data_IF_746421399356
#
_entry.id   IF_746421399356
#
_cell.length_a   1.000
_cell.length_b   1.000
_cell.length_c   1.000
_cell.angle_alpha   90.00
_cell.angle_beta   90.00
_cell.angle_gamma   90.00
#
_symmetry.space_group_name_H-M   'P 1'
#
loop_
_entity.id
_entity.type
_entity.pdbx_description
1 polymer ?
#
# COMPACT_ATOMS: atom_id res chain seq x y z
N UNK A 1 -4.19 -27.19 4.50
CA UNK A 1 -4.20 -25.88 3.46
C UNK A 1 -5.30 -25.13 3.82
N UNK A 2 -5.17 -24.21 3.60
CA UNK A 2 -6.33 -22.79 4.34
C UNK A 2 -7.45 -22.76 3.24
N UNK A 3 -9.20 -22.90 3.86
CA UNK A 3 -10.24 -22.72 2.71
C UNK A 3 -10.02 -21.31 2.32
N UNK A 4 -9.18 -20.26 2.18
CA UNK A 4 -9.06 -19.10 1.46
C UNK A 4 -7.57 -18.93 0.83
N UNK A 5 -8.21 -18.21 -0.63
CA UNK A 5 -7.19 -18.10 -2.04
C UNK A 5 -6.75 -16.78 -1.15
N UNK A 6 -5.44 -16.16 -1.00
CA UNK A 6 -5.05 -14.24 -0.94
C UNK A 6 -4.21 -14.15 -2.07
N UNK A 7 -4.72 -12.93 -2.74
CA UNK A 7 -3.81 -12.37 -3.76
C UNK A 7 -3.31 -11.18 -3.65
N UNK A 8 -2.06 -11.05 -3.33
CA UNK A 8 -1.25 -9.66 -2.94
C UNK A 8 -1.59 -8.92 -4.22
N UNK A 9 -1.58 -7.70 -3.88
CA UNK A 9 -1.20 -6.80 -4.93
C UNK A 9 -0.65 -5.88 -4.73
N UNK A 10 1.03 -5.67 -4.79
CA UNK A 10 1.34 -4.72 -4.27
C UNK A 10 1.53 -3.44 -4.86
N UNK A 11 0.97 -2.55 -4.49
CA UNK A 11 0.89 -0.83 -5.09
C UNK A 11 1.86 0.00 -4.69
N UNK A 12 2.52 0.73 -6.12
CA UNK A 12 3.39 2.12 -6.14
C UNK A 12 2.36 3.28 -6.23
N UNK A 13 2.21 4.54 -5.69
CA UNK A 13 1.78 5.64 -5.96
C UNK A 13 1.92 6.23 -7.25
N UNK A 14 2.70 5.85 -8.31
CA UNK A 14 2.80 6.59 -9.34
C UNK A 14 3.40 4.78 -10.34
N UNK A 15 2.63 5.11 -11.63
CA UNK A 15 2.43 4.07 -12.83
C UNK A 15 1.65 4.40 -13.39
N UNK A 16 1.30 3.76 -14.78
CA UNK A 16 0.56 3.72 -15.73
C UNK A 16 -0.81 3.30 -15.79
N UNK A 17 -1.79 4.53 -16.32
CA UNK A 17 -3.23 3.65 -16.25
C UNK A 17 -3.48 2.38 -16.29
N UNK A 18 -2.51 1.74 -17.31
CA UNK A 18 -3.08 0.69 -17.15
C UNK A 18 -2.37 -0.80 -16.70
N UNK A 19 -1.74 -0.94 -15.50
CA UNK A 19 -1.30 -1.07 -14.41
C UNK A 19 -2.63 -0.89 -13.75
N UNK A 20 -2.95 0.34 -13.16
CA UNK A 20 -4.02 0.49 -12.34
C UNK A 20 -4.91 -0.39 -12.66
N UNK A 21 -5.37 -0.40 -14.23
CA UNK A 21 -6.16 -0.50 -14.28
C UNK A 21 -6.66 -2.50 -14.26
N UNK A 22 -5.80 -2.91 -14.73
CA UNK A 22 -5.39 -4.56 -14.81
C UNK A 22 -5.80 -4.70 -12.97
N UNK A 23 -4.64 -4.18 -12.27
CA UNK A 23 -5.06 -4.12 -10.79
C UNK A 23 -6.52 -4.27 -10.24
N UNK A 24 -7.19 -3.14 -10.75
CA UNK A 24 -8.83 -2.71 -9.92
C UNK A 24 -9.29 -4.17 -10.63
N UNK A 25 -9.20 -4.23 -11.67
CA UNK A 25 -9.93 -5.48 -12.41
C UNK A 25 -10.00 -6.89 -11.94
N UNK A 26 -8.36 -7.25 -12.15
CA UNK A 26 -8.66 -8.39 -11.24
C UNK A 26 -8.76 -8.54 -9.93
N UNK A 27 -8.33 -7.40 -8.80
CA UNK A 27 -9.23 -7.55 -7.26
C UNK A 27 -10.46 -7.85 -7.50
N UNK A 28 -10.98 -6.72 -8.69
CA UNK A 28 -12.75 -6.76 -8.34
C UNK A 28 -13.28 -8.00 -8.56
N UNK A 29 -12.47 -9.30 -9.02
CA UNK A 29 -13.14 -10.77 -9.46
C UNK A 29 -12.76 -11.73 -8.34
N UNK A 30 -12.16 -10.95 -6.91
CA UNK A 30 -12.19 -11.19 -5.84
C UNK A 30 -13.41 -11.69 -4.93
N UNK A 31 -13.60 -12.06 -3.83
CA UNK A 31 -14.63 -11.78 -2.81
C UNK A 31 -14.99 -11.12 -2.13
N UNK A 32 -13.76 -10.52 -1.97
CA UNK A 32 -13.37 -9.46 -1.02
C UNK A 32 -11.69 -8.76 -1.49
N UNK A 33 -12.30 -7.42 -1.20
CA UNK A 33 -11.12 -6.26 -1.60
C UNK A 33 -10.37 -5.72 -0.45
N UNK A 34 -9.44 -6.17 0.28
CA UNK A 34 -8.84 -5.37 1.05
C UNK A 34 -8.35 -4.24 0.65
N UNK A 35 -8.38 -2.85 0.71
CA UNK A 35 -8.01 -1.64 0.03
C UNK A 35 -7.50 -0.74 0.61
N UNK A 36 -6.51 0.08 0.72
CA UNK A 36 -5.28 1.45 1.27
C UNK A 36 -6.69 2.47 1.30
N UNK A 37 -6.60 3.05 2.62
CA UNK A 37 -7.57 3.62 2.85
C UNK A 37 -7.88 4.97 3.14
N UNK A 38 -6.76 5.65 3.43
CA UNK A 38 -6.14 6.93 4.76
C UNK A 38 -6.34 7.87 3.79
N UNK A 39 -7.93 8.61 3.54
CA UNK A 39 -8.09 10.40 3.44
C UNK A 39 -7.18 10.92 4.56
N UNK A 40 -6.53 11.53 4.65
CA UNK A 40 -6.45 12.57 5.79
C UNK A 40 -5.33 13.60 4.96
N UNK A 41 -5.19 14.83 5.71
CA UNK A 41 -4.53 16.04 5.31
C UNK A 41 -3.43 15.79 5.54
N UNK A 42 -2.68 14.81 6.51
CA UNK A 42 -1.30 14.18 6.25
C UNK A 42 -0.70 13.30 5.70
N UNK A 43 -1.74 11.98 5.35
CA UNK A 43 -1.49 11.61 4.13
C UNK A 43 -1.71 12.13 2.63
N UNK A 44 -2.51 12.84 2.41
CA UNK A 44 -2.39 13.68 1.43
C UNK A 44 -0.95 15.11 1.20
N UNK A 45 -0.30 15.25 2.14
CA UNK A 45 0.62 16.14 2.10
C UNK A 45 2.28 15.11 1.69
N UNK A 46 2.09 13.60 1.88
CA UNK A 46 2.68 13.02 1.26
C UNK A 46 2.77 12.38 0.29
N UNK A 47 1.47 12.42 -0.13
CA UNK A 47 0.93 12.01 -1.95
C UNK A 47 1.25 13.04 -2.32
N UNK A 48 1.05 14.74 -1.81
CA UNK A 48 1.35 15.41 -2.96
C UNK A 48 1.84 16.11 -3.41
N UNK A 49 3.71 15.25 -3.03
CA UNK A 49 4.81 15.64 -3.77
C UNK A 49 4.42 15.03 -5.38
N UNK A 50 3.52 13.86 -5.70
CA UNK A 50 3.38 13.65 -7.27
C UNK A 50 2.39 14.18 -7.52
N UNK A 51 1.30 15.53 -7.62
CA UNK A 51 0.79 16.15 -7.54
C UNK A 51 1.99 16.96 -8.61
N UNK A 52 3.03 17.58 -8.22
CA UNK A 52 3.71 18.43 -8.44
C UNK A 52 5.04 17.92 -9.94
N UNK A 53 4.84 16.26 -9.48
CA UNK A 53 5.19 15.97 -10.56
C UNK A 53 5.00 15.70 -12.22
N UNK A 54 6.02 15.83 -13.66
CA UNK A 54 5.25 15.86 -14.77
C UNK A 54 4.69 14.53 -14.95
N UNK A 55 3.93 14.06 -14.36
CA UNK A 55 3.19 12.45 -14.39
C UNK A 55 2.87 12.23 -15.65
N UNK A 56 2.04 13.34 -16.20
CA UNK A 56 1.39 13.38 -17.70
C UNK A 56 2.15 13.23 -18.48
N UNK A 57 3.32 14.05 -18.61
CA UNK A 57 4.72 14.31 -19.38
C UNK A 57 5.07 12.74 -20.09
N UNK A 58 5.37 12.54 -18.71
CA UNK A 58 5.98 10.76 -18.69
C UNK A 58 5.18 9.67 -18.63
N UNK A 59 3.50 9.80 -19.66
CA UNK A 59 2.66 8.66 -19.70
C UNK A 59 2.22 8.02 -18.39
N UNK A 60 2.80 8.54 -17.16
CA UNK A 60 1.89 8.43 -16.08
C UNK A 60 0.72 9.03 -15.00
N UNK A 61 0.19 8.09 -14.09
CA UNK A 61 -0.48 8.37 -13.25
C UNK A 61 -0.24 8.57 -12.21
N UNK A 62 -1.27 9.18 -11.15
CA UNK A 62 -0.99 8.51 -9.58
C UNK A 62 -2.14 7.66 -9.28
N UNK A 63 -1.77 6.72 -8.37
CA UNK A 63 -2.50 5.87 -7.98
C UNK A 63 -3.99 6.49 -7.75
N UNK A 64 -5.12 6.09 -8.35
CA UNK A 64 -6.63 6.41 -8.13
C UNK A 64 -7.18 5.30 -6.86
N UNK A 65 -7.93 6.01 -5.83
CA UNK A 65 -8.80 4.94 -4.99
C UNK A 65 -9.68 3.79 -5.95
N UNK A 66 -9.51 2.66 -5.63
CA UNK A 66 -10.53 1.76 -6.32
C UNK A 66 -12.07 2.21 -5.70
N UNK A 67 -12.72 2.40 -6.34
CA UNK A 67 -14.18 2.61 -6.00
C UNK A 67 -15.04 1.72 -5.23
N UNK A 68 -15.74 1.34 -4.76
CA UNK A 68 -16.57 0.71 -4.38
C UNK A 68 -17.90 0.49 -5.29
N UNK A 69 -17.62 0.18 -6.33
CA UNK A 69 -18.83 0.08 -7.63
C UNK A 69 -19.12 -1.06 -7.68
N UNK A 70 -20.60 -1.53 -7.74
CA UNK A 70 -21.04 -2.66 -8.68
C UNK A 70 -20.93 -4.18 -9.21
N UNK A 71 -19.14 -4.40 -8.57
CA UNK A 71 -18.93 -5.57 -8.21
C UNK A 71 -19.31 -6.71 -7.44
N UNK A 72 -19.43 -7.66 -7.18
CA UNK A 72 -19.82 -8.70 -6.68
C UNK A 72 -18.94 -8.73 -5.15
N UNK A 73 -17.85 -8.08 -5.08
CA UNK A 73 -16.67 -8.13 -4.16
C UNK A 73 -17.11 -7.13 -3.05
N UNK A 74 -16.73 -7.68 -2.27
CA UNK A 74 -16.83 -6.77 -0.80
C UNK A 74 -15.92 -6.00 -0.91
N UNK A 75 -15.66 -4.63 -0.82
CA UNK A 75 -14.13 -3.65 -0.52
C UNK A 75 -14.46 -3.22 0.78
N UNK A 76 -13.37 -3.68 1.48
CA UNK A 76 -13.41 -3.24 2.97
C UNK A 76 -11.94 -2.42 2.98
N UNK A 77 -12.31 -1.26 3.45
CA UNK A 77 -11.44 -0.13 3.66
C UNK A 77 -10.05 -0.90 5.10
N UNK A 78 -9.05 -1.41 4.60
CA UNK A 78 -8.43 -2.20 5.58
C UNK A 78 -7.09 -1.14 6.21
N UNK A 79 -7.26 0.10 6.40
CA UNK A 79 -6.46 1.29 6.84
C UNK A 79 -7.08 1.92 8.06
N UNK A 80 -6.03 2.66 8.99
CA UNK A 80 -6.41 3.30 10.09
C UNK A 80 -7.30 4.28 9.43
N UNK A 81 -8.79 4.71 10.66
CA UNK A 81 -9.23 5.96 10.39
C UNK A 81 -8.58 7.34 10.23
N UNK A 82 -9.28 8.14 9.88
CA UNK A 82 -8.53 9.41 9.71
C UNK A 82 -8.26 10.21 11.20
N UNK A 83 -9.03 9.73 12.51
CA UNK A 83 -9.09 10.24 13.29
C UNK A 83 -8.12 9.35 14.22
N UNK A 84 -7.37 8.21 13.91
CA UNK A 84 -6.36 7.52 14.52
C UNK A 84 -5.01 8.02 13.97
N UNK A 85 -5.36 8.40 12.66
CA UNK A 85 -3.90 8.88 11.53
C UNK A 85 -3.48 9.94 12.34
N UNK A 86 -4.67 11.00 12.04
CA UNK A 86 -4.21 12.41 12.78
C UNK A 86 -4.05 11.90 14.30
N UNK A 87 -4.07 11.01 15.37
CA UNK A 87 -3.51 10.86 16.90
C UNK A 87 -2.51 10.52 16.54
N UNK A 88 -2.00 9.57 15.75
CA UNK A 88 -0.79 9.18 15.39
C UNK A 88 0.33 10.22 15.09
N UNK A 89 -0.20 11.00 13.88
CA UNK A 89 0.54 12.05 13.53
C UNK A 89 1.02 13.05 14.67
N UNK A 90 -0.07 13.69 15.53
CA UNK A 90 0.39 14.39 16.64
C UNK A 90 1.23 14.07 17.54
N UNK A 91 1.26 12.68 17.65
CA UNK A 91 2.35 12.48 18.62
C UNK A 91 3.72 12.40 17.76
N UNK A 92 3.95 13.02 16.77
CA UNK A 92 5.38 13.25 16.44
C UNK A 92 5.86 14.73 16.90
N UNK A 93 6.79 14.33 16.80
CA UNK A 93 7.78 16.18 17.39
C UNK A 93 6.87 17.20 16.08
N UNK A 94 7.30 18.37 16.53
CA UNK A 94 6.70 19.40 16.05
C UNK A 94 7.59 20.00 14.77
N UNK A 95 9.12 19.56 14.90
CA UNK A 95 9.81 19.88 13.40
C UNK A 95 9.47 18.96 12.89
N UNK A 96 9.34 17.49 13.03
CA UNK A 96 9.16 16.39 12.24
C UNK A 96 7.89 16.51 11.21
N UNK A 97 6.81 17.08 11.87
CA UNK A 97 5.86 17.36 11.04
C UNK A 97 5.97 18.68 10.03
N UNK A 98 6.69 19.77 10.69
CA UNK A 98 7.12 20.79 9.80
C UNK A 98 7.60 20.50 8.70
N UNK A 99 9.04 19.56 8.93
CA UNK A 99 9.68 19.03 8.05
C UNK A 99 9.45 18.17 6.68
N UNK A 100 8.35 17.42 7.05
CA UNK A 100 7.56 16.59 6.32
C UNK A 100 6.20 17.50 5.32
N UNK A 101 6.06 18.20 5.85
CA UNK A 101 4.68 19.51 5.53
C UNK A 101 5.39 20.58 4.54
N UNK A 102 6.94 20.86 4.88
CA UNK A 102 7.60 21.44 3.79
C UNK A 102 8.58 21.04 3.21
N UNK A 103 9.35 19.84 2.77
CA UNK A 103 9.82 18.97 2.49
C UNK A 103 9.04 18.45 1.06
N UNK A 104 8.37 17.84 1.41
CA UNK A 104 6.92 17.25 0.36
C UNK A 104 6.93 18.30 -1.29
N UNK A 105 6.84 19.87 -0.98
CA UNK A 105 6.92 20.51 -2.18
C UNK A 105 8.26 20.65 -2.97
N UNK A 106 9.14 20.87 -1.58
CA UNK A 106 10.39 20.83 -2.33
C UNK A 106 10.64 19.38 -3.20
N UNK A 107 10.27 18.43 -2.72
CA UNK A 107 10.53 17.09 -2.99
C UNK A 107 9.70 16.84 -4.85
N UNK A 108 8.24 17.83 -4.36
CA UNK A 108 7.82 17.66 -5.65
C UNK A 108 8.44 18.51 -6.54
N UNK A 109 8.65 19.36 -6.38
CA UNK A 109 9.92 20.40 -7.32
C UNK A 109 11.03 19.78 -7.93
N UNK A 110 11.89 19.11 -7.43
CA UNK A 110 12.98 18.38 -7.39
C UNK A 110 12.78 17.42 -8.71
N UNK A 111 11.37 16.64 -8.22
CA UNK A 111 10.65 15.24 -9.16
C UNK A 111 10.29 16.27 -10.66
N UNK A 112 9.71 17.70 -10.41
CA UNK A 112 9.84 18.53 -11.59
C UNK A 112 10.74 18.43 -12.50
N UNK A 113 11.83 18.89 -11.70
CA UNK A 113 12.95 18.68 -12.55
C UNK A 113 13.91 17.80 -13.46
N UNK A 114 13.68 16.92 -12.29
CA UNK A 114 14.57 15.43 -12.37
C UNK A 114 13.97 13.93 -12.95
N UNK A 115 12.77 13.76 -12.66
CA UNK A 115 11.94 12.48 -13.00
C UNK A 115 12.43 12.55 -14.44
N UNK A 116 12.50 11.35 -14.59
CA UNK A 116 12.16 10.13 -15.43
C UNK A 116 11.67 8.95 -15.43
N UNK A 117 11.35 8.32 -16.63
CA UNK A 117 11.17 7.11 -16.70
C UNK A 117 11.83 6.06 -15.73
N UNK A 118 12.86 5.82 -16.01
CA UNK A 118 14.05 5.62 -15.86
C UNK A 118 14.14 5.66 -13.84
N UNK A 119 14.67 6.94 -13.73
CA UNK A 119 15.13 7.62 -11.94
C UNK A 119 13.20 7.07 -11.38
N UNK A 120 12.40 7.07 -11.74
CA UNK A 120 10.94 6.44 -10.91
C UNK A 120 11.10 4.85 -10.75
N UNK A 121 11.32 4.34 -11.71
CA UNK A 121 11.41 3.01 -12.02
C UNK A 121 12.46 2.43 -10.97
N UNK A 122 13.62 2.92 -10.82
CA UNK A 122 14.92 2.23 -10.11
C UNK A 122 14.36 2.17 -8.53
N UNK A 123 14.52 0.68 -8.42
CA UNK A 123 14.71 0.54 -7.09
C UNK A 123 12.96 0.73 -6.56
N UNK A 124 12.19 0.44 -7.55
CA UNK A 124 10.59 -0.19 -7.07
C UNK A 124 10.34 -1.72 -7.45
N UNK A 125 11.56 -2.40 -7.82
CA UNK A 125 11.21 -3.85 -8.10
C UNK A 125 11.27 -4.27 -6.53
N UNK A 126 10.08 -5.40 -6.62
CA UNK A 126 9.70 -5.80 -5.06
C UNK A 126 10.41 -7.19 -5.06
N UNK A 127 10.75 -7.69 -5.63
CA UNK A 127 12.07 -8.93 -5.52
C UNK A 127 13.02 -8.60 -4.51
N UNK A 128 13.23 -7.08 -4.61
CA UNK A 128 14.07 -6.44 -3.34
C UNK A 128 13.75 -6.24 -2.38
N UNK A 129 12.33 -6.66 -1.64
CA UNK A 129 11.64 -6.27 -0.64
C UNK A 129 12.06 -7.48 0.25
N UNK A 130 12.92 -8.53 -0.03
CA UNK A 130 13.58 -9.05 1.32
C UNK A 130 14.52 -8.55 1.90
N UNK A 131 15.41 -7.72 0.88
CA UNK A 131 16.57 -7.26 1.52
C UNK A 131 15.97 -5.85 2.10
N UNK A 132 15.26 -4.87 2.22
CA UNK A 132 15.27 -4.12 2.67
C UNK A 132 15.01 -4.01 4.04
N UNK A 133 15.67 -4.26 4.86
CA UNK A 133 16.04 -4.09 6.34
C UNK A 133 15.88 -2.34 6.40
N UNK A 134 15.06 -2.10 6.24
CA UNK A 134 14.95 -0.74 6.74
C UNK A 134 15.15 -0.32 8.25
N UNK A 135 15.79 -1.27 8.85
CA UNK A 135 16.94 -0.36 10.20
C UNK A 135 17.13 0.76 10.44
N UNK A 136 16.36 1.61 10.70
CA UNK A 136 16.30 2.76 11.01
C UNK A 136 16.93 2.80 12.56
N UNK A 137 18.26 3.51 13.27
CA UNK A 137 18.79 3.18 14.06
C UNK A 137 17.19 3.33 15.34
N UNK A 138 17.38 2.72 16.39
CA UNK A 138 16.05 2.75 17.52
C UNK A 138 15.95 4.30 18.13
N UNK A 139 14.91 4.17 18.52
CA UNK A 139 15.04 5.53 18.78
C UNK A 139 15.21 6.79 18.23
N UNK A 140 15.08 6.94 17.01
CA UNK A 140 15.42 7.93 15.79
C UNK A 140 14.00 8.50 15.73
N UNK A 141 13.94 9.78 15.36
CA UNK A 141 12.66 10.32 14.95
C UNK A 141 12.57 9.71 13.33
N UNK A 142 13.44 9.28 13.01
CA UNK A 142 12.75 9.07 11.55
C UNK A 142 12.21 7.81 11.88
N UNK A 143 12.41 6.82 12.85
CA UNK A 143 11.99 5.55 13.27
C UNK A 143 10.55 6.25 13.99
N UNK A 144 10.50 6.67 14.25
CA UNK A 144 8.56 7.51 15.05
C UNK A 144 7.83 7.72 13.39
N UNK A 145 8.53 8.34 12.52
CA UNK A 145 7.79 8.75 11.48
C UNK A 145 7.49 7.20 10.68
N UNK A 146 8.53 6.83 11.06
CA UNK A 146 8.21 5.28 10.04
C UNK A 146 7.48 4.32 10.32
N UNK A 147 7.18 4.30 11.95
CA UNK A 147 6.28 3.21 12.36
C UNK A 147 4.91 4.10 12.35
N UNK A 148 4.22 5.42 12.85
CA UNK A 148 3.37 5.83 12.45
C UNK A 148 2.91 5.77 10.74
N UNK A 149 3.68 5.56 9.62
CA UNK A 149 3.40 5.53 8.16
C UNK A 149 3.54 4.05 7.60
N UNK A 150 3.92 2.97 8.70
CA UNK A 150 3.86 1.70 8.60
C UNK A 150 2.97 0.56 9.99
N UNK A 151 4.02 0.77 10.88
CA UNK A 151 3.24 0.25 12.04
C UNK A 151 2.00 -0.13 12.48
N UNK A 152 1.46 1.11 12.39
CA UNK A 152 0.15 1.13 13.09
C UNK A 152 -1.25 0.84 11.95
N UNK A 153 -0.72 1.20 10.59
CA UNK A 153 -1.54 0.02 9.36
C UNK A 153 -0.81 -0.73 9.18
N UNK A 154 0.04 -1.57 9.52
CA UNK A 154 -0.21 -2.92 9.24
C UNK A 154 -0.53 -3.88 10.20
N UNK A 155 -0.18 -3.34 11.72
CA UNK A 155 -1.13 -4.30 12.47
C UNK A 155 -2.67 -3.70 12.45
N UNK A 156 -2.92 -2.69 11.70
CA UNK A 156 -4.72 -2.32 11.19
C UNK A 156 -5.02 -3.50 10.25
N UNK A 157 -3.83 -4.02 8.88
CA UNK A 157 -4.37 -4.24 8.18
C UNK A 157 -4.01 -5.56 8.55
N UNK A 158 -3.13 -6.17 9.18
CA UNK A 158 -3.12 -7.59 9.46
C UNK A 158 -4.14 -8.20 10.86
N UNK A 159 -5.21 -7.38 11.37
CA UNK A 159 -5.94 -7.28 12.12
C UNK A 159 -7.62 -7.62 10.98
N UNK A 160 -7.40 -6.54 9.94
CA UNK A 160 -8.68 -6.81 9.13
C UNK A 160 -8.36 -8.16 8.08
N UNK A 161 -7.36 -8.54 7.75
CA UNK A 161 -6.87 -9.58 7.09
C UNK A 161 -6.87 -11.23 8.01
N UNK A 162 -7.15 -10.88 9.02
CA UNK A 162 -7.10 -12.25 9.81
C UNK A 162 -8.72 -12.56 10.32
N UNK A 163 -9.15 -11.21 10.47
CA UNK A 163 -10.86 -11.73 10.63
C UNK A 163 -11.52 -12.20 9.40
N UNK A 164 -10.93 -11.98 8.16
CA UNK A 164 -11.80 -12.38 6.89
C UNK A 164 -11.08 -13.82 6.55
N UNK A 165 -10.18 -14.49 6.63
CA UNK A 165 -9.57 -15.50 7.18
C UNK A 165 -10.25 -16.52 8.37
N UNK A 166 -10.20 -15.69 9.42
CA UNK A 166 -11.47 -16.40 10.26
C UNK A 166 -12.75 -16.62 10.14
N UNK A 167 -13.09 -15.68 8.91
CA UNK A 167 -14.20 -16.33 8.13
C UNK A 167 -14.60 -17.25 6.95
N UNK A 168 -12.67 -17.15 6.59
CA UNK A 168 -13.02 -18.36 5.58
C UNK A 168 -13.09 -19.36 6.12
N UNK A 169 -12.10 -20.07 7.33
CA UNK A 169 -12.54 -20.95 8.40
C UNK A 169 -13.54 -21.36 8.76
N UNK A 170 -14.62 -20.65 9.05
CA UNK A 170 -15.53 -20.65 9.35
C UNK A 170 -16.73 -21.19 8.52
N UNK A 171 -16.82 -20.97 7.02
CA UNK A 171 -17.20 -21.33 5.99
C UNK A 171 -16.33 -21.66 4.86
N UNK A 172 -15.95 -22.98 4.70
CA UNK A 172 -14.79 -23.70 3.93
C UNK A 172 -15.09 -23.55 2.56
N UNK A 173 -16.39 -23.39 2.19
CA UNK A 173 -16.93 -24.15 0.98
C UNK A 173 -17.91 -22.69 0.71
N UNK A 174 -17.81 -22.29 -0.47
CA UNK A 174 -16.39 -22.30 -1.59
C UNK A 174 -15.36 -21.79 -1.31
N UNK A 175 -14.19 -21.78 -1.70
CA UNK A 175 -13.03 -21.06 -1.06
C UNK A 175 -13.16 -19.82 -0.93
N UNK A 176 -12.90 -18.87 0.02
CA UNK A 176 -12.81 -17.04 0.15
C UNK A 176 -11.54 -17.06 -0.53
N UNK A 177 -12.02 -15.86 -1.84
CA UNK A 177 -10.81 -15.29 -2.22
C UNK A 177 -11.07 -13.91 -1.83
N UNK A 178 -9.75 -13.49 -1.63
CA UNK A 178 -9.08 -12.42 -0.91
C UNK A 178 -8.04 -11.74 -1.79
N UNK A 179 -8.59 -10.77 -2.07
CA UNK A 179 -7.44 -9.73 -3.10
C UNK A 179 -6.89 -8.22 -1.84
N UNK A 180 -5.79 -8.35 -1.68
CA UNK A 180 -4.97 -7.18 -0.79
C UNK A 180 -4.45 -6.45 -1.90
N UNK A 181 -4.79 -5.28 -1.90
CA UNK A 181 -4.68 -3.91 -2.50
C UNK A 181 -3.82 -3.35 -2.02
N UNK A 182 -2.59 -2.69 -1.49
CA UNK A 182 -2.16 -2.17 -0.72
C UNK A 182 -0.69 -1.68 -1.27
N UNK A 183 0.11 -0.44 -0.44
CA UNK A 183 1.22 -0.13 -0.80
C UNK A 183 1.94 -0.99 -0.76
N UNK A 184 3.06 -1.27 -1.40
CA UNK A 184 4.34 -2.84 -1.48
C UNK A 184 4.93 -2.67 0.19
N UNK A 185 5.29 -1.10 0.67
CA UNK A 185 5.80 -1.21 1.94
C UNK A 185 4.92 -2.25 3.08
N UNK A 186 4.06 -2.37 2.86
CA UNK A 186 3.17 -3.15 3.86
C UNK A 186 2.78 -4.59 3.99
N UNK A 187 3.19 -4.80 2.02
CA UNK A 187 3.60 -6.44 2.04
C UNK A 187 4.33 -7.76 3.33
N UNK A 188 5.74 -7.12 3.69
CA UNK A 188 6.11 -7.97 4.78
C UNK A 188 5.14 -8.32 5.77
N UNK A 189 4.34 -7.44 5.95
CA UNK A 189 3.24 -7.86 7.18
C UNK A 189 1.89 -8.42 6.93
N UNK A 190 1.82 -8.07 5.62
CA UNK A 190 0.43 -9.29 5.72
C UNK A 190 1.11 -10.50 5.05
N UNK A 191 2.35 -11.36 4.21
CA UNK A 191 2.96 -12.23 4.68
C UNK A 191 3.03 -12.87 6.02
N UNK A 192 3.83 -11.97 6.86
CA UNK A 192 3.54 -12.52 8.20
C UNK A 192 2.36 -12.89 9.10
N UNK A 193 1.28 -12.18 8.84
CA UNK A 193 0.03 -12.27 9.16
C UNK A 193 -0.28 -14.05 8.46
N UNK A 194 -0.37 -14.01 6.98
CA UNK A 194 -0.70 -15.22 7.10
C UNK A 194 0.46 -16.41 7.08
N UNK A 195 1.39 -16.32 7.74
CA UNK A 195 2.12 -17.18 8.10
C UNK A 195 1.51 -17.85 9.61
N UNK A 196 1.30 -16.96 10.13
CA UNK A 196 0.66 -17.09 11.65
C UNK A 196 -0.78 -17.69 11.35
N UNK A 197 -1.56 -17.23 10.56
CA UNK A 197 -3.08 -17.89 9.86
C UNK A 197 -3.06 -19.39 9.72
N UNK A 198 -1.50 -19.69 9.13
CA UNK A 198 -1.61 -21.09 9.07
C UNK A 198 -0.39 -21.19 7.83
N UNK A 199 -0.30 -22.74 7.24
CA UNK A 199 0.75 -22.94 5.87
C UNK A 199 0.13 -22.40 4.82
N UNK A 200 0.09 -21.07 4.36
CA UNK A 200 -0.34 -20.10 2.82
C UNK A 200 1.43 -20.81 2.60
N UNK A 201 1.01 -21.05 1.16
CA UNK A 201 2.44 -21.07 0.23
C UNK A 201 2.20 -20.44 -0.77
N UNK A 202 2.90 -19.71 -2.04
CA UNK A 202 2.65 -18.87 -2.95
C UNK A 202 2.30 -20.32 -3.98
N UNK A 203 1.10 -20.45 -4.40
CA UNK A 203 1.14 -20.81 -5.54
C UNK A 203 1.06 -20.60 -6.98
N UNK A 204 1.18 -19.44 -6.97
CA UNK A 204 1.31 -18.19 -8.29
C UNK A 204 1.85 -16.76 -8.37
N UNK A 205 2.58 -16.93 -9.37
CA UNK A 205 2.52 -14.96 -9.32
C UNK A 205 2.91 -14.35 -10.81
N UNK A 206 2.64 -13.64 -10.81
CA UNK A 206 2.88 -13.01 -12.49
C UNK A 206 3.16 -11.30 -11.96
N UNK A 207 3.94 -10.91 -13.43
CA UNK A 207 4.57 -9.44 -12.80
C UNK A 207 3.87 -8.50 -14.11
N UNK A 208 3.73 -7.53 -13.43
CA UNK A 208 2.96 -6.56 -13.63
C UNK A 208 3.76 -4.95 -13.55
N UNK A 209 4.40 -4.70 -15.23
CA UNK A 209 4.84 -3.40 -15.08
C UNK A 209 3.85 -1.69 -14.83
N UNK A 210 4.68 -1.43 -13.47
CA UNK A 210 3.69 -0.45 -12.74
C UNK A 210 4.48 0.78 -14.34
N UNK A 211 6.00 1.04 -13.85
CA UNK A 211 6.68 1.63 -15.18
C UNK A 211 7.27 1.12 -16.29
N UNK A 212 6.72 0.60 -17.63
CA UNK A 212 7.62 0.32 -18.62
C UNK A 212 8.82 1.11 -18.94
N UNK A 213 9.91 0.49 -18.88
CA UNK A 213 11.14 1.57 -19.71
C UNK A 213 11.42 1.59 -21.46
#
# INVERSE_FOLDING_TARGET
DHPAEVTLYPMIHVGTAGFFETVETEALGHDVVLVEGVRTRASWFLTRAYRWAPLKRLGLTAQTPIRPQAGGAEVILADVTPGEFDRLWRGLPLWLRAAVTLGAPAYGLWLRATASRANLARGQCTTDLADRDLTLAPGTPAEGLLSVILHARDEHLARVLGAELDKARAAPDPPRRIAVVYGAAHMPAVLTELRRHGAFRPVESAWLDAIPL
#
